data_IF_608635340900
#
_entry.id   IF_608635340900
#
_cell.length_a   1.000
_cell.length_b   1.000
_cell.length_c   1.000
_cell.angle_alpha   90.00
_cell.angle_beta   90.00
_cell.angle_gamma   90.00
#
_symmetry.space_group_name_H-M   'P 1'
#
loop_
_entity.id
_entity.type
_entity.pdbx_description
1 polymer ?
#
# COMPACT_ATOMS: atom_id res chain seq x y z
N UNK A 1 5.48 1.12 -3.91
CA UNK A 1 4.70 1.96 -4.65
C UNK A 1 3.88 2.96 -4.55
N UNK A 2 4.10 3.88 -5.44
CA UNK A 2 3.73 5.38 -5.42
C UNK A 2 2.32 5.54 -5.11
N UNK A 3 1.70 5.31 -5.63
CA UNK A 3 0.15 4.84 -6.05
C UNK A 3 -0.48 4.74 -4.99
N UNK A 4 0.03 3.57 -3.85
CA UNK A 4 -0.50 3.19 -2.83
C UNK A 4 -0.52 4.29 -1.75
N UNK A 5 1.28 5.41 -1.50
CA UNK A 5 0.68 6.62 -0.49
C UNK A 5 -0.15 7.41 -0.93
N UNK A 6 0.07 7.85 -2.06
CA UNK A 6 -0.98 8.47 -2.83
C UNK A 6 -2.15 8.32 -2.83
N UNK A 7 -3.07 7.24 -2.99
CA UNK A 7 -4.41 7.25 -2.18
C UNK A 7 -4.65 7.30 -1.05
N UNK A 8 -3.99 6.73 -0.06
CA UNK A 8 -4.00 6.81 1.18
C UNK A 8 -3.99 8.09 1.78
N UNK A 9 -3.07 8.86 1.09
CA UNK A 9 -2.81 10.37 1.52
C UNK A 9 -4.13 11.53 1.23
N UNK A 10 -5.03 10.69 -0.08
CA UNK A 10 -6.24 11.28 -0.48
C UNK A 10 -7.86 10.60 0.37
N UNK A 11 -7.14 10.11 1.25
CA UNK A 11 -7.80 9.77 2.46
C UNK A 11 -9.15 7.90 1.53
N UNK A 12 -8.51 7.72 0.54
CA UNK A 12 -8.81 6.42 -0.01
C UNK A 12 -8.14 4.80 0.90
N UNK A 13 -9.33 4.26 0.58
CA UNK A 13 -9.10 2.82 1.35
C UNK A 13 -8.43 1.94 0.07
N UNK A 14 -7.48 1.06 0.30
CA UNK A 14 -6.47 0.52 -1.08
C UNK A 14 -6.73 -0.83 -0.93
N UNK A 15 -6.92 -1.40 -2.22
CA UNK A 15 -6.83 -2.74 -2.81
C UNK A 15 -5.50 -2.69 -3.60
N UNK A 16 -4.55 -3.60 -2.95
CA UNK A 16 -3.23 -4.01 -3.87
C UNK A 16 -2.79 -5.62 -3.94
N UNK A 17 -1.79 -5.88 -4.76
CA UNK A 17 -1.00 -7.06 -4.66
C UNK A 17 0.19 -6.68 -3.56
N UNK A 18 0.23 -8.36 -3.14
CA UNK A 18 1.34 -8.71 -1.89
C UNK A 18 2.63 -8.33 -3.00
N UNK A 19 3.08 -6.71 -3.03
CA UNK A 19 4.42 -7.03 -3.91
C UNK A 19 5.29 -7.35 -2.64
N UNK A 20 6.81 -8.09 -3.16
CA UNK A 20 8.03 -8.06 -2.44
C UNK A 20 8.07 -6.49 -1.94
N UNK A 21 8.63 -6.41 -0.88
CA UNK A 21 9.17 -4.52 -0.36
C UNK A 21 8.20 -3.85 0.40
N UNK A 22 6.85 -3.95 -0.05
CA UNK A 22 6.15 -2.80 0.32
C UNK A 22 5.96 -2.86 2.15
N UNK A 23 6.59 -4.47 2.65
CA UNK A 23 6.69 -4.35 4.37
C UNK A 23 7.90 -3.48 4.72
N UNK A 24 9.07 -3.42 3.67
CA UNK A 24 10.25 -2.06 4.11
C UNK A 24 9.67 -0.61 4.04
N UNK A 25 8.54 -0.15 4.12
CA UNK A 25 8.38 1.32 3.50
C UNK A 25 6.93 1.34 4.32
N UNK A 26 5.99 0.65 4.06
CA UNK A 26 4.90 0.59 4.36
C UNK A 26 4.46 0.92 6.17
N UNK A 27 3.85 2.00 6.67
CA UNK A 27 3.55 2.02 7.75
C UNK A 27 2.71 0.57 8.55
N UNK A 28 3.38 0.25 9.89
CA UNK A 28 2.41 -1.02 10.36
C UNK A 28 1.21 -0.27 10.39
N UNK A 29 0.18 -1.53 10.91
CA UNK A 29 -1.24 -1.75 11.07
C UNK A 29 -2.48 -0.43 10.18
N UNK A 30 -1.30 -0.14 9.13
CA UNK A 30 -2.67 0.29 8.08
C UNK A 30 -3.75 -0.72 7.30
N UNK A 31 -3.13 -2.34 7.25
CA UNK A 31 -3.94 -3.14 7.18
C UNK A 31 -4.48 -3.77 8.33
N UNK A 32 -4.25 -3.57 9.30
CA UNK A 32 -5.22 -4.24 10.34
C UNK A 32 -6.21 -3.31 10.84
N UNK A 33 -6.04 -1.98 10.68
CA UNK A 33 -7.20 -1.10 10.21
C UNK A 33 -8.26 -1.06 9.08
N UNK A 34 -8.03 -1.98 8.36
CA UNK A 34 -8.56 -2.28 7.19
C UNK A 34 -8.19 -0.71 6.06
N UNK A 35 -7.24 -0.02 6.25
CA UNK A 35 -7.09 0.52 5.60
C UNK A 35 -6.35 0.56 4.36
N UNK A 36 -5.43 -0.70 4.03
CA UNK A 36 -4.88 -1.42 3.21
C UNK A 36 -5.69 -2.89 2.87
N UNK A 37 -5.94 -3.27 2.10
CA UNK A 37 -6.06 -4.76 1.56
C UNK A 37 -5.20 -5.43 0.37
N UNK A 38 -4.43 -6.31 0.86
CA UNK A 38 -3.61 -7.20 0.49
C UNK A 38 -4.24 -8.65 -0.30
N UNK A 39 -3.74 -8.82 -1.65
CA UNK A 39 -4.33 -9.60 -2.47
C UNK A 39 -3.44 -10.66 -2.79
N UNK A 40 -3.30 -11.81 -2.84
CA UNK A 40 -2.11 -12.51 -3.23
C UNK A 40 -1.88 -12.09 -4.25
N UNK A 41 -0.41 -11.88 -4.71
CA UNK A 41 0.20 -12.03 -6.33
C UNK A 41 0.04 -13.36 -7.07
N UNK A 42 -0.58 -13.22 -8.36
CA UNK A 42 -0.52 -14.30 -9.06
C UNK A 42 1.07 -14.97 -9.21
N UNK A 43 1.12 -16.17 -9.72
CA UNK A 43 2.67 -16.30 -10.09
C UNK A 43 2.84 -15.66 -11.55
N UNK A 44 3.62 -14.91 -12.03
CA UNK A 44 4.26 -14.07 -13.26
C UNK A 44 4.78 -15.19 -13.51
N UNK A 45 4.83 -15.56 -14.97
CA UNK A 45 5.66 -15.69 -16.43
C UNK A 45 6.53 -14.26 -17.20
N UNK A 46 7.45 -13.81 -16.24
CA UNK A 46 8.08 -12.78 -17.08
C UNK A 46 8.02 -11.65 -15.87
N UNK A 47 8.02 -10.26 -16.49
CA UNK A 47 7.92 -9.12 -15.59
C UNK A 47 6.11 -9.06 -15.26
N UNK A 48 5.16 -9.14 -15.96
CA UNK A 48 3.93 -8.60 -16.08
C UNK A 48 2.92 -9.89 -16.32
N UNK A 49 3.19 -10.67 -16.99
CA UNK A 49 2.41 -11.82 -17.46
C UNK A 49 1.80 -13.31 -16.72
N UNK A 50 0.84 -12.75 -15.85
CA UNK A 50 0.33 -13.64 -15.42
C UNK A 50 0.15 -15.09 -15.41
N UNK A 51 0.07 -16.22 -14.84
CA UNK A 51 0.13 -17.73 -14.99
C UNK A 51 -1.64 -17.68 -15.35
N UNK A 52 -1.94 -18.20 -16.12
CA UNK A 52 -3.58 -18.59 -16.75
C UNK A 52 -3.97 -19.28 -15.53
N UNK A 53 -3.51 -20.42 -14.57
CA UNK A 53 -4.06 -21.25 -13.65
C UNK A 53 -4.14 -20.46 -12.73
N UNK A 54 -3.40 -19.08 -12.43
CA UNK A 54 -3.76 -18.46 -11.11
C UNK A 54 -4.90 -17.29 -11.24
N UNK A 55 -5.12 -16.84 -12.79
CA UNK A 55 -6.21 -16.04 -12.70
C UNK A 55 -7.73 -16.11 -12.13
N UNK A 56 -8.46 -17.52 -12.17
CA UNK A 56 -9.69 -17.54 -11.54
C UNK A 56 -9.77 -17.07 -9.82
N UNK A 57 -8.91 -17.60 -9.39
CA UNK A 57 -8.37 -17.56 -7.50
C UNK A 57 -7.90 -16.02 -7.74
N UNK A 58 -6.81 -15.30 -8.19
CA UNK A 58 -7.03 -14.44 -8.33
C UNK A 58 -7.80 -13.18 -8.19
N UNK A 59 -8.83 -13.20 -9.49
CA UNK A 59 -9.69 -12.28 -9.81
C UNK A 59 -11.42 -12.70 -8.61
N UNK A 60 -11.44 -14.15 -7.73
CA UNK A 60 -11.88 -14.28 -6.82
C UNK A 60 -11.68 -13.23 -5.57
N UNK A 61 -10.13 -13.21 -5.19
CA UNK A 61 -9.24 -12.91 -3.88
C UNK A 61 -9.67 -11.18 -4.50
N UNK A 62 -9.40 -10.72 -5.44
CA UNK A 62 -9.66 -9.21 -5.55
C UNK A 62 -10.75 -8.63 -5.46
N UNK A 63 -11.90 -9.41 -6.02
CA UNK A 63 -13.41 -9.31 -6.16
C UNK A 63 -13.97 -8.91 -4.93
N UNK A 64 -13.39 -10.13 -3.94
CA UNK A 64 -13.46 -10.04 -2.32
C UNK A 64 -13.16 -8.92 -1.47
N UNK A 65 -11.93 -8.71 -1.52
CA UNK A 65 -10.92 -7.50 -1.28
C UNK A 65 -11.87 -6.29 -1.53
N UNK A 66 -11.98 -5.72 -2.89
CA UNK A 66 -12.83 -4.80 -3.17
C UNK A 66 -14.15 -4.65 -2.51
N UNK A 67 -14.77 -5.47 -2.12
CA UNK A 67 -15.96 -5.79 -1.69
C UNK A 67 -16.15 -5.38 -0.06
N UNK A 68 -15.02 -6.33 0.60
CA UNK A 68 -14.62 -5.91 1.83
C UNK A 68 -14.38 -4.29 2.23
N UNK A 69 -13.33 -4.02 1.63
CA UNK A 69 -13.00 -2.03 1.11
C UNK A 69 -14.72 -1.34 1.26
N UNK A 70 -14.92 -1.80 0.02
CA UNK A 70 -16.40 -1.09 -0.14
C UNK A 70 -17.31 -1.40 1.05
N UNK A 71 -17.73 -2.27 1.88
CA UNK A 71 -18.50 -2.19 2.97
C UNK A 71 -18.04 -1.16 3.65
N UNK A 72 -16.74 -1.32 4.62
CA UNK A 72 -16.07 -0.71 5.32
C UNK A 72 -16.00 0.84 4.85
N UNK A 73 -15.87 1.40 3.90
CA UNK A 73 -16.54 2.80 3.27
C UNK A 73 -17.86 2.81 3.74
N UNK A 74 -18.70 2.40 3.46
CA UNK A 74 -20.31 2.33 4.01
C UNK A 74 -20.25 2.73 5.55
N UNK A 75 -20.08 1.44 6.63
CA UNK A 75 -19.79 1.78 7.61
C UNK A 75 -18.42 2.91 8.71
N UNK A 76 -17.41 2.67 8.22
CA UNK A 76 -16.68 3.78 8.95
C UNK A 76 -16.21 5.00 8.31
N UNK A 77 -17.13 5.39 6.97
CA UNK A 77 -16.51 6.51 6.33
C UNK A 77 -14.81 6.39 5.81
N UNK A 78 -14.40 7.81 5.65
CA UNK A 78 -12.97 7.74 5.21
C UNK A 78 -11.91 7.59 6.69
N UNK A 79 -11.11 7.00 5.63
CA UNK A 79 -9.59 6.63 6.68
C UNK A 79 -9.02 7.93 7.15
N UNK A 80 -9.16 8.73 8.45
CA UNK A 80 -9.04 9.93 8.20
C UNK A 80 -7.65 9.97 8.94
N UNK A 81 -6.86 8.94 9.59
CA UNK A 81 -5.55 8.75 10.25
C UNK A 81 -4.67 7.94 9.39
N UNK A 82 -4.78 7.53 8.18
CA UNK A 82 -3.48 7.63 7.07
C UNK A 82 -3.14 8.02 6.94
N UNK A 83 -3.36 9.51 6.73
CA UNK A 83 -2.38 10.99 6.35
C UNK A 83 -1.50 11.00 7.36
N UNK A 84 -2.04 10.89 8.56
CA UNK A 84 -0.81 11.33 9.82
C UNK A 84 0.60 10.16 9.58
N UNK A 85 -0.17 9.16 9.37
CA UNK A 85 0.94 7.68 9.68
C UNK A 85 2.10 7.60 8.48
N UNK A 86 1.34 8.48 7.16
CA UNK A 86 2.41 8.76 6.44
C UNK A 86 3.17 10.15 5.72
N UNK A 87 3.43 10.64 6.85
CA UNK A 87 4.41 11.56 7.81
C UNK A 87 5.39 11.57 7.04
N UNK A 88 6.06 10.62 7.65
CA UNK A 88 7.52 10.25 7.29
C UNK A 88 7.95 9.75 6.33
N UNK A 89 7.02 9.49 5.37
CA UNK A 89 7.26 9.49 3.50
C UNK A 89 7.18 11.00 2.67
N UNK A 90 6.37 11.87 3.50
CA UNK A 90 6.23 13.03 2.97
C UNK A 90 7.75 13.42 2.46
N UNK A 91 8.05 13.99 1.23
CA UNK A 91 8.84 14.74 0.58
C UNK A 91 10.24 15.52 1.48
N UNK A 92 9.20 16.00 2.45
CA UNK A 92 9.92 17.03 3.26
C UNK A 92 11.14 16.03 4.51
N UNK A 93 10.60 14.67 5.32
CA UNK A 93 11.07 14.03 6.08
C UNK A 93 12.29 13.14 5.06
N UNK A 94 11.73 12.98 3.81
CA UNK A 94 12.72 11.93 2.82
C UNK A 94 14.02 12.55 2.71
N UNK A 95 13.22 14.29 2.38
CA UNK A 95 15.16 15.20 2.27
C UNK A 95 15.91 15.19 3.31
N UNK A 96 14.89 15.64 4.65
CA UNK A 96 15.76 15.84 5.76
C UNK A 96 16.85 14.28 6.06
N UNK A 97 16.12 13.25 5.83
CA UNK A 97 17.03 12.06 6.16
C UNK A 97 18.17 12.01 5.62
N UNK A 98 17.94 11.92 4.04
CA UNK A 98 18.97 12.29 2.70
C UNK A 98 20.26 13.58 3.51
N UNK A 99 19.68 14.60 3.88
CA UNK A 99 20.49 15.64 3.83
C UNK A 99 21.28 15.34 5.30
N UNK A 100 20.90 14.79 6.61
CA UNK A 100 21.37 13.99 7.71
C UNK A 100 22.37 13.30 7.46
N UNK A 101 22.13 12.58 6.24
CA UNK A 101 23.26 11.46 5.97
C UNK A 101 24.30 11.95 4.79
N UNK A 102 23.89 12.99 4.49
CA UNK A 102 24.77 13.45 3.19
C UNK A 102 26.31 14.57 4.87
N UNK A 103 25.83 14.81 5.58
CA UNK A 103 26.18 15.82 6.46
C UNK A 103 26.95 14.52 7.36
N UNK A 104 26.79 13.46 7.56
CA UNK A 104 27.74 12.87 8.40
C UNK A 104 28.61 12.35 7.24
N UNK A 105 28.18 12.22 6.36
CA UNK A 105 29.63 11.62 5.33
C UNK A 105 30.74 12.54 4.84
N UNK A 106 30.66 14.32 5.16
CA UNK A 106 30.99 15.41 4.93
C UNK A 106 32.21 15.68 6.14
N UNK A 107 31.85 14.65 7.37
CA UNK A 107 32.80 14.88 8.50
C UNK A 107 33.83 13.83 8.62
#
# INVERSE_FOLDING_TARGET
PLVVIESLACGCRVVMTDLPGVDSWMPEGLCAEGCVERVSLPRLIGADTPVADDLPRFVAELAAALNRQLARSLECGRPSDAACRLASLAWKEVFDRMRTAYQELAK
#
